data_IF_233895145849
#
_entry.id   IF_233895145849
#
_cell.length_a   1.000
_cell.length_b   1.000
_cell.length_c   1.000
_cell.angle_alpha   90.00
_cell.angle_beta   90.00
_cell.angle_gamma   90.00
#
_symmetry.space_group_name_H-M   'P 1'
#
loop_
_entity.id
_entity.type
_entity.pdbx_description
1 polymer ?
#
# COMPACT_ATOMS: atom_id res chain seq x y z
N UNK A 1 99.25 33.67 19.87
CA UNK A 1 98.21 32.92 19.55
C UNK A 1 97.36 32.97 20.25
N UNK A 2 96.35 33.77 20.31
CA UNK A 2 95.07 34.54 20.42
C UNK A 2 93.89 33.56 20.10
N UNK A 3 93.04 32.83 21.02
CA UNK A 3 92.11 32.14 20.29
C UNK A 3 90.82 33.11 19.86
N UNK A 4 90.78 32.80 18.55
CA UNK A 4 89.64 33.29 17.66
C UNK A 4 87.95 33.55 18.50
N UNK A 5 87.68 34.58 18.60
CA UNK A 5 86.03 34.80 19.77
C UNK A 5 85.61 34.83 18.08
N UNK A 6 84.91 33.06 18.17
CA UNK A 6 83.81 33.45 16.77
C UNK A 6 82.24 33.19 17.31
N UNK A 7 82.03 35.17 17.15
CA UNK A 7 80.59 35.30 17.16
C UNK A 7 79.83 34.61 16.44
N UNK A 8 78.96 33.67 17.35
CA UNK A 8 77.92 33.41 17.14
C UNK A 8 76.59 33.32 16.72
N UNK A 9 76.15 34.24 15.88
CA UNK A 9 74.81 35.43 15.65
C UNK A 9 73.91 34.37 15.70
N UNK A 10 73.11 35.16 16.60
CA UNK A 10 71.57 33.55 17.01
C UNK A 10 70.60 33.52 16.15
N UNK A 11 70.04 32.06 15.88
CA UNK A 11 69.39 31.96 14.90
C UNK A 11 68.00 32.60 14.37
N UNK A 12 68.25 33.11 13.91
CA UNK A 12 66.70 33.92 13.01
C UNK A 12 65.61 33.49 13.99
N UNK A 13 64.60 34.13 15.00
CA UNK A 13 63.28 33.26 15.53
C UNK A 13 62.64 33.24 14.72
N UNK A 14 62.39 32.38 14.52
CA UNK A 14 61.44 31.52 13.24
C UNK A 14 60.02 32.17 14.10
N UNK A 15 59.77 33.32 13.10
CA UNK A 15 58.15 33.70 13.23
C UNK A 15 56.97 33.01 12.79
N UNK A 16 56.41 32.12 14.34
CA UNK A 16 55.68 31.03 14.25
C UNK A 16 54.80 31.77 13.70
N UNK A 17 54.12 31.73 12.27
CA UNK A 17 52.72 31.77 11.19
C UNK A 17 51.61 31.86 11.74
N UNK A 18 51.20 32.03 13.31
CA UNK A 18 50.05 32.22 13.64
C UNK A 18 48.76 32.18 13.07
N UNK A 19 48.80 33.25 11.93
CA UNK A 19 47.61 33.19 10.87
C UNK A 19 47.77 31.84 9.94
N UNK A 20 48.96 31.01 9.57
CA UNK A 20 48.85 30.05 8.91
C UNK A 20 48.07 28.66 9.85
N UNK A 21 48.83 28.98 11.06
CA UNK A 21 47.44 27.76 12.03
C UNK A 21 46.31 28.32 12.35
N UNK A 22 45.60 29.23 12.23
CA UNK A 22 44.75 29.38 12.32
C UNK A 22 43.48 29.23 10.83
N UNK A 23 44.22 29.12 9.88
CA UNK A 23 43.49 28.71 8.61
C UNK A 23 43.49 27.35 8.12
N UNK A 24 44.17 27.14 8.67
CA UNK A 24 44.29 25.12 8.63
C UNK A 24 43.39 24.81 9.33
N UNK A 25 43.13 25.23 11.10
CA UNK A 25 42.29 24.83 12.30
C UNK A 25 40.90 25.35 11.54
N UNK A 26 40.57 26.18 10.84
CA UNK A 26 39.00 26.64 10.17
C UNK A 26 39.18 25.25 9.28
N UNK A 27 39.91 25.32 8.14
CA UNK A 27 39.68 24.29 7.07
C UNK A 27 39.04 23.27 7.82
N UNK A 28 40.17 22.42 8.34
CA UNK A 28 39.45 21.54 9.28
C UNK A 28 38.54 21.34 9.59
N UNK A 29 38.25 21.89 10.62
CA UNK A 29 36.62 22.33 11.27
C UNK A 29 35.59 22.35 10.47
N UNK A 30 35.54 23.26 9.35
CA UNK A 30 34.46 23.38 8.12
C UNK A 30 34.50 21.93 7.48
N UNK A 31 35.63 21.39 7.11
CA UNK A 31 35.66 19.86 6.40
C UNK A 31 34.93 19.27 7.10
N UNK A 32 34.57 18.80 8.71
CA UNK A 32 34.44 17.99 9.25
C UNK A 32 32.59 18.93 9.30
N UNK A 33 32.74 19.42 9.76
CA UNK A 33 31.03 19.96 9.65
C UNK A 33 30.25 19.75 7.98
N UNK A 34 30.76 20.07 7.17
CA UNK A 34 30.43 19.35 5.63
C UNK A 34 30.04 18.15 6.22
N UNK A 35 30.97 17.12 6.48
CA UNK A 35 30.92 15.94 6.46
C UNK A 35 29.31 15.95 7.00
N UNK A 36 29.68 16.20 8.29
CA UNK A 36 28.46 15.91 9.28
C UNK A 36 27.03 16.53 8.60
N UNK A 37 27.40 17.23 8.15
CA UNK A 37 26.05 17.34 7.38
C UNK A 37 25.62 16.96 6.20
N UNK A 38 26.21 16.13 5.34
CA UNK A 38 26.27 15.39 4.38
C UNK A 38 26.02 14.30 4.27
N UNK A 39 26.40 13.75 5.58
CA UNK A 39 26.85 11.98 6.17
C UNK A 39 24.91 11.87 6.25
N UNK A 40 23.88 12.12 6.65
CA UNK A 40 22.25 11.74 6.76
C UNK A 40 22.23 11.76 5.44
N UNK A 41 22.44 12.28 4.23
CA UNK A 41 21.94 12.35 2.96
C UNK A 41 22.61 11.53 2.01
N UNK A 42 24.00 11.01 2.26
CA UNK A 42 24.72 10.02 2.03
C UNK A 42 23.76 8.43 2.51
N UNK A 43 23.95 8.43 3.63
CA UNK A 43 23.38 7.30 4.67
C UNK A 43 22.09 6.59 4.16
N UNK A 44 21.14 8.03 3.54
CA UNK A 44 20.00 7.54 2.87
C UNK A 44 19.61 6.99 2.20
N UNK A 45 20.99 7.73 1.13
CA UNK A 45 21.36 7.30 -0.37
C UNK A 45 21.21 5.40 -0.42
N UNK A 46 22.33 5.10 0.82
CA UNK A 46 22.60 3.80 0.83
C UNK A 46 21.79 3.12 1.09
N UNK A 47 21.05 3.60 1.98
CA UNK A 47 20.04 2.59 2.23
C UNK A 47 18.43 2.43 1.43
N UNK A 48 18.24 3.39 0.19
CA UNK A 48 17.40 3.29 -0.71
C UNK A 48 18.38 2.59 -1.45
N UNK A 49 19.70 2.48 -1.86
CA UNK A 49 20.00 1.22 -2.56
C UNK A 49 20.11 -0.24 -1.95
N UNK A 50 20.33 -0.35 -0.69
CA UNK A 50 20.02 -1.67 0.14
C UNK A 50 18.31 -1.91 -0.13
N UNK A 51 17.51 -0.94 -0.29
CA UNK A 51 16.14 -1.45 -0.34
C UNK A 51 15.77 -1.58 -1.99
N UNK A 52 16.45 -0.72 -3.09
CA UNK A 52 16.17 -1.58 -4.20
C UNK A 52 16.90 -3.26 -4.19
N UNK A 53 17.72 -3.65 -3.49
CA UNK A 53 18.13 -5.02 -3.58
C UNK A 53 17.54 -6.05 -3.30
N UNK A 54 16.16 -5.57 -2.51
CA UNK A 54 15.06 -6.71 -2.47
C UNK A 54 13.68 -6.45 -3.44
N UNK A 55 13.57 -5.34 -3.98
CA UNK A 55 12.70 -5.65 -4.96
C UNK A 55 12.52 -7.18 -5.97
N UNK A 56 10.98 -7.37 -5.83
CA UNK A 56 10.39 -8.56 -6.83
C UNK A 56 11.06 -9.88 -5.94
N UNK A 57 11.47 -9.48 -4.76
CA UNK A 57 12.03 -11.10 -4.15
C UNK A 57 10.68 -11.20 -3.20
N UNK A 58 10.69 -12.93 -2.83
CA UNK A 58 9.89 -13.13 -1.53
C UNK A 58 10.72 -12.80 -0.57
N UNK A 59 10.57 -11.92 0.34
CA UNK A 59 11.21 -11.82 1.57
C UNK A 59 11.32 -13.05 2.75
N UNK A 60 10.54 -13.70 2.55
CA UNK A 60 10.26 -14.97 3.36
C UNK A 60 11.17 -16.07 3.36
N UNK A 61 11.32 -16.23 1.55
CA UNK A 61 12.12 -16.98 1.53
C UNK A 61 13.85 -16.80 1.41
N UNK A 62 14.03 -15.38 2.20
CA UNK A 62 15.53 -15.25 1.97
C UNK A 62 15.99 -15.60 3.89
N UNK A 63 17.64 -15.69 3.63
CA UNK A 63 17.77 -16.02 4.99
C UNK A 63 17.45 -14.35 6.16
N UNK A 64 17.37 -15.33 7.31
CA UNK A 64 17.00 -14.28 8.49
C UNK A 64 18.01 -13.10 8.80
N UNK A 65 19.46 -13.08 8.30
CA UNK A 65 20.03 -11.74 8.05
C UNK A 65 19.42 -10.93 7.02
N UNK A 66 18.94 -11.36 5.64
CA UNK A 66 18.41 -11.07 5.28
C UNK A 66 17.19 -9.99 5.20
N UNK A 67 16.51 -11.03 5.97
CA UNK A 67 15.20 -10.52 6.85
C UNK A 67 15.43 -9.16 7.71
N UNK A 68 16.00 -9.67 8.15
CA UNK A 68 16.92 -8.35 9.22
C UNK A 68 17.62 -7.08 9.03
N UNK A 69 18.25 -7.40 7.50
CA UNK A 69 18.58 -6.08 6.69
C UNK A 69 17.84 -5.46 6.30
N UNK A 70 16.84 -6.08 5.79
CA UNK A 70 15.14 -5.35 5.12
C UNK A 70 14.48 -4.39 6.22
N UNK A 71 14.65 -4.98 8.01
CA UNK A 71 13.76 -4.46 8.44
C UNK A 71 14.20 -3.08 8.59
N UNK A 72 15.47 -3.66 9.06
CA UNK A 72 16.71 -2.23 9.28
C UNK A 72 16.59 -1.14 8.52
N UNK A 73 16.54 -1.48 7.07
CA UNK A 73 16.87 -0.69 5.96
C UNK A 73 15.52 -0.06 5.84
N UNK A 74 14.34 -0.52 6.59
CA UNK A 74 13.02 -0.10 6.69
C UNK A 74 12.56 1.04 7.32
N UNK A 75 13.03 0.53 8.83
CA UNK A 75 12.70 1.17 9.72
C UNK A 75 13.82 2.98 9.59
N UNK A 76 14.35 3.08 9.33
CA UNK A 76 15.95 4.28 8.58
C UNK A 76 14.97 5.06 8.02
N UNK A 77 14.46 4.20 6.26
CA UNK A 77 13.48 5.11 5.77
C UNK A 77 12.49 5.87 6.21
N UNK A 78 11.93 4.88 6.77
CA UNK A 78 10.31 5.09 6.96
C UNK A 78 10.27 6.26 8.32
N UNK A 79 11.25 6.19 9.44
CA UNK A 79 11.81 6.82 10.43
C UNK A 79 10.30 6.31 11.36
N UNK A 80 10.48 5.27 11.67
CA UNK A 80 9.47 4.39 12.67
C UNK A 80 10.10 3.77 13.38
N UNK A 81 10.46 3.85 14.64
CA UNK A 81 11.38 3.18 15.63
C UNK A 81 10.25 1.65 15.69
N UNK A 82 11.12 0.94 16.06
CA UNK A 82 10.73 -0.84 16.34
C UNK A 82 10.12 -0.71 17.62
N UNK A 83 8.88 -0.53 17.95
CA UNK A 83 8.28 -0.23 19.18
C UNK A 83 7.95 -2.16 19.56
N UNK A 84 8.67 -2.18 19.64
CA UNK A 84 8.60 -3.91 21.39
C UNK A 84 9.18 -5.01 20.62
N UNK A 85 9.00 -5.99 21.78
CA UNK A 85 9.72 -7.37 21.49
C UNK A 85 8.38 -8.29 20.91
N UNK A 86 7.32 -7.71 20.29
CA UNK A 86 6.13 -8.68 19.84
C UNK A 86 5.87 -8.60 18.61
N UNK A 87 6.46 -7.77 17.41
CA UNK A 87 6.60 -7.06 16.15
C UNK A 87 6.65 -9.00 15.62
N UNK A 88 5.44 -9.48 15.50
CA UNK A 88 5.19 -10.67 14.52
C UNK A 88 5.01 -10.29 13.18
N UNK A 89 5.34 -9.02 12.49
CA UNK A 89 4.78 -8.97 11.66
C UNK A 89 6.09 -9.28 10.59
N UNK A 90 6.02 -9.52 9.28
CA UNK A 90 7.02 -10.16 8.47
C UNK A 90 6.43 -9.71 7.17
N UNK A 91 8.03 -8.92 6.67
CA UNK A 91 7.92 -8.45 4.64
C UNK A 91 7.55 -9.69 4.50
N UNK A 92 7.23 -9.11 3.48
CA UNK A 92 6.79 -10.68 2.47
C UNK A 92 7.53 -10.26 1.38
N UNK A 93 6.85 -9.31 1.09
CA UNK A 93 6.90 -8.04 -0.54
C UNK A 93 8.08 -6.90 -0.78
N UNK A 94 8.68 -6.62 -1.28
CA UNK A 94 9.13 -5.33 -1.89
C UNK A 94 8.56 -4.82 -3.28
N UNK A 95 8.12 -4.34 -3.73
CA UNK A 95 7.63 -4.06 -5.51
C UNK A 95 8.31 -2.90 -5.60
N UNK A 96 8.65 -2.44 -6.78
CA UNK A 96 8.35 -1.33 -7.75
C UNK A 96 7.88 -1.41 -8.48
N UNK A 97 6.69 -0.14 -8.33
CA UNK A 97 5.41 0.06 -9.22
C UNK A 97 5.66 1.23 -10.01
N UNK A 98 5.56 1.25 -11.30
CA UNK A 98 5.37 2.50 -12.00
C UNK A 98 4.39 3.86 -11.90
N UNK A 99 4.64 4.77 -12.07
CA UNK A 99 3.79 6.29 -11.76
C UNK A 99 4.31 7.02 -12.81
N UNK A 100 3.45 7.69 -13.37
CA UNK A 100 3.34 8.97 -14.05
C UNK A 100 4.60 10.07 -13.90
N UNK A 101 4.78 10.07 -11.92
CA UNK A 101 5.96 10.51 -11.80
C UNK A 101 6.92 9.92 -11.71
N UNK A 102 7.22 8.68 -11.89
CA UNK A 102 8.31 7.90 -12.00
C UNK A 102 8.24 6.47 -11.45
N UNK A 103 8.12 5.67 -9.94
CA UNK A 103 8.15 5.16 -9.58
C UNK A 103 7.86 4.85 -8.04
N UNK A 104 7.23 3.94 -7.72
CA UNK A 104 6.73 3.93 -6.00
C UNK A 104 7.49 2.57 -5.21
N UNK A 105 7.48 2.34 -3.95
CA UNK A 105 8.21 1.07 -3.83
C UNK A 105 6.76 0.58 -3.06
N UNK A 106 6.82 -0.19 -3.00
CA UNK A 106 4.92 -0.75 -2.01
C UNK A 106 6.02 -1.96 -1.47
N UNK A 107 5.62 -1.70 -0.16
CA UNK A 107 6.23 -2.82 0.96
C UNK A 107 5.06 -3.73 1.20
N UNK A 108 4.87 -4.53 1.25
CA UNK A 108 3.80 -5.44 1.64
C UNK A 108 4.32 -6.19 3.08
N UNK A 109 3.86 -6.06 4.32
CA UNK A 109 3.93 -6.53 5.82
C UNK A 109 2.63 -7.24 6.02
N UNK A 110 2.85 -8.29 6.54
CA UNK A 110 1.39 -9.27 7.12
C UNK A 110 1.62 -9.42 8.63
N UNK A 111 0.86 -9.31 9.32
CA UNK A 111 0.66 -9.40 10.75
C UNK A 111 -0.45 -11.27 10.92
N UNK A 112 -0.13 -12.21 11.33
CA UNK A 112 -0.54 -12.86 11.38
C UNK A 112 -1.52 -13.28 12.83
N UNK A 113 -2.39 -13.07 12.64
CA UNK A 113 -3.40 -13.15 14.06
C UNK A 113 -3.84 -14.31 14.24
N UNK A 114 -2.85 -15.44 14.91
CA UNK A 114 -3.39 -16.68 15.20
C UNK A 114 -4.66 -16.95 15.73
N UNK A 115 -4.91 -16.66 16.81
CA UNK A 115 -6.39 -16.70 17.20
C UNK A 115 -7.80 -16.43 16.72
N UNK A 116 -7.87 -15.98 15.74
CA UNK A 116 -9.00 -15.65 14.70
C UNK A 116 -8.35 -16.33 13.33
N UNK A 117 -7.51 -17.39 12.87
CA UNK A 117 -7.08 -17.55 11.47
C UNK A 117 -7.41 -16.17 10.48
N UNK A 118 -6.97 -15.46 10.84
CA UNK A 118 -6.79 -14.19 9.71
C UNK A 118 -5.63 -13.60 9.86
N UNK A 119 -5.39 -12.69 8.74
CA UNK A 119 -4.09 -11.80 8.81
C UNK A 119 -4.31 -9.93 8.69
N UNK A 120 -3.89 -9.43 9.16
CA UNK A 120 -4.24 -8.48 9.09
C UNK A 120 -2.75 -8.19 8.02
N UNK A 121 -3.37 -7.28 6.57
CA UNK A 121 -1.74 -6.91 6.10
C UNK A 121 -1.85 -5.23 6.33
N UNK A 122 -0.63 -5.23 5.89
CA UNK A 122 -0.29 -3.80 6.06
C UNK A 122 0.78 -3.06 4.42
N UNK A 123 0.07 -2.16 3.94
CA UNK A 123 0.68 -1.73 2.82
C UNK A 123 1.85 -0.11 2.77
N UNK A 124 2.82 -0.73 2.87
CA UNK A 124 3.60 1.07 3.15
C UNK A 124 3.81 1.41 1.50
N UNK A 125 3.36 2.70 1.15
CA UNK A 125 3.57 2.97 -0.34
C UNK A 125 4.16 4.01 0.13
N UNK A 126 6.22 3.98 -0.74
CA UNK A 126 7.11 5.20 -0.64
C UNK A 126 6.87 5.87 -2.38
N UNK A 127 7.29 7.21 -2.09
CA UNK A 127 8.32 7.66 -3.26
C UNK A 127 9.71 6.78 -3.78
N UNK A 128 10.07 7.61 -4.79
CA UNK A 128 11.34 7.24 -5.91
C UNK A 128 12.52 7.81 -4.67
N UNK A 129 11.83 8.65 -3.86
CA UNK A 129 13.12 8.95 -2.48
C UNK A 129 12.95 8.49 -1.61
N UNK A 130 11.99 7.17 -1.15
CA UNK A 130 11.62 6.22 -0.25
C UNK A 130 10.69 7.16 0.99
N UNK A 131 10.65 8.09 0.98
CA UNK A 131 9.66 8.77 1.52
C UNK A 131 8.13 8.18 1.71
N UNK A 132 7.21 7.54 2.75
CA UNK A 132 5.94 7.41 3.43
C UNK A 132 4.81 8.06 2.20
N UNK A 133 4.35 7.46 1.20
CA UNK A 133 3.22 8.14 0.45
C UNK A 133 1.69 8.23 1.03
N UNK A 134 1.88 7.08 1.45
CA UNK A 134 0.04 6.25 2.02
C UNK A 134 0.95 5.11 2.51
N UNK A 135 -0.06 4.68 3.65
CA UNK A 135 0.18 3.49 4.36
C UNK A 135 -1.39 3.15 4.51
N UNK A 136 -1.84 1.88 4.41
CA UNK A 136 -3.00 1.00 4.29
C UNK A 136 -2.66 -0.26 4.87
N UNK A 137 -3.66 -0.58 6.25
CA UNK A 137 -3.58 -1.37 6.74
C UNK A 137 -5.27 -2.01 6.67
N UNK A 138 -5.13 -3.09 6.94
CA UNK A 138 -6.75 -3.73 6.56
C UNK A 138 -6.41 -5.44 6.68
N UNK A 139 -7.90 -6.30 6.99
CA UNK A 139 -7.96 -7.26 7.60
C UNK A 139 -8.33 -8.26 5.85
N UNK A 140 -7.77 -9.26 6.32
CA UNK A 140 -8.06 -10.32 4.89
C UNK A 140 -9.27 -11.01 4.78
N UNK A 141 -9.45 -10.43 5.80
CA UNK A 141 -11.36 -11.68 6.43
C UNK A 141 -11.18 -12.46 7.32
N UNK A 142 -12.42 -12.78 8.09
CA UNK A 142 -12.00 -13.69 8.89
C UNK A 142 -12.13 -15.45 8.12
N UNK A 143 -11.67 -15.90 9.18
CA UNK A 143 -10.94 -17.69 8.63
C UNK A 143 -10.30 -17.66 7.46
N UNK A 144 -9.45 -16.43 6.48
CA UNK A 144 -8.89 -16.48 5.70
C UNK A 144 -7.61 -16.13 5.95
N UNK A 145 -6.45 -16.84 5.45
CA UNK A 145 -5.24 -16.53 5.66
C UNK A 145 -4.59 -15.96 4.31
N UNK A 146 -3.92 -15.48 4.36
CA UNK A 146 -3.24 -14.73 3.25
C UNK A 146 -2.08 -15.84 2.90
N UNK A 147 -2.41 -16.68 1.57
CA UNK A 147 -0.62 -17.54 1.67
C UNK A 147 0.43 -17.10 0.37
N UNK A 148 -0.02 -16.24 -0.42
CA UNK A 148 1.15 -15.71 -1.38
C UNK A 148 0.24 -14.28 -1.88
N UNK A 149 1.44 -13.40 -1.66
CA UNK A 149 1.06 -12.29 -2.91
C UNK A 149 1.49 -12.38 -4.26
N UNK A 150 1.76 -11.52 -4.71
CA UNK A 150 2.27 -11.11 -6.30
C UNK A 150 2.04 -9.99 -6.90
N UNK A 151 2.34 -9.45 -8.24
CA UNK A 151 2.06 -8.72 -9.26
C UNK A 151 1.77 -8.92 -9.88
N UNK A 152 1.01 -8.64 -10.80
CA UNK A 152 0.53 -8.86 -12.58
C UNK A 152 0.32 -7.46 -13.50
N UNK A 153 1.14 -7.82 -14.33
CA UNK A 153 0.84 -6.63 -15.14
C UNK A 153 0.25 -7.27 -16.50
N UNK A 154 -0.48 -7.89 -16.61
CA UNK A 154 -1.24 -8.50 -17.85
C UNK A 154 -2.13 -8.36 -17.96
N UNK A 155 -2.87 -7.92 -16.92
CA UNK A 155 -4.27 -7.98 -16.61
C UNK A 155 -4.77 -6.20 -16.85
N UNK A 156 -3.84 -5.28 -16.54
CA UNK A 156 -4.02 -4.29 -17.01
C UNK A 156 -2.87 -3.55 -17.18
N UNK A 157 -2.94 -2.96 -18.37
CA UNK A 157 -1.71 -2.53 -19.28
C UNK A 157 -0.67 -1.23 -18.74
N UNK A 158 -2.13 -0.30 -17.88
CA UNK A 158 -2.13 0.83 -17.69
C UNK A 158 -1.12 0.78 -15.77
N UNK A 159 -1.43 0.03 -15.39
CA UNK A 159 -1.10 -0.47 -14.18
C UNK A 159 -1.43 -1.68 -13.29
N UNK A 160 0.09 -1.96 -12.78
CA UNK A 160 -0.02 -3.68 -11.95
C UNK A 160 -1.36 -3.40 -10.88
N UNK A 161 -1.66 -4.79 -11.05
CA UNK A 161 -2.44 -5.39 -9.76
C UNK A 161 -1.57 -6.24 -8.79
N UNK A 162 -1.88 -6.11 -7.55
CA UNK A 162 -1.64 -6.21 -6.49
C UNK A 162 -2.40 -7.89 -6.06
N UNK A 163 -2.32 -9.40 -6.54
CA UNK A 163 -2.48 -10.13 -6.32
C UNK A 163 -2.67 -10.52 -4.74
N UNK A 164 -3.25 -11.12 -4.05
CA UNK A 164 -3.61 -12.17 -2.98
C UNK A 164 -4.17 -13.50 -3.20
N UNK A 165 -3.10 -14.47 -2.83
CA UNK A 165 -4.10 -15.86 -2.92
C UNK A 165 -4.18 -16.62 -1.74
N UNK A 166 -5.72 -16.33 -1.67
CA UNK A 166 -5.96 -17.12 0.05
C UNK A 166 -6.13 -18.49 -0.07
N UNK A 167 -5.83 -18.64 1.39
CA UNK A 167 -6.46 -20.10 2.10
C UNK A 167 -7.47 -19.84 3.14
N UNK A 168 -8.63 -20.41 2.67
CA UNK A 168 -9.60 -20.36 3.65
C UNK A 168 -9.75 -21.60 4.79
N UNK A 169 -10.14 -21.57 5.73
CA UNK A 169 -10.25 -22.67 6.46
C UNK A 169 -11.65 -23.13 6.77
N UNK A 170 -12.19 -24.60 7.53
CA UNK A 170 -13.48 -24.63 6.89
C UNK A 170 -14.73 -24.05 7.28
N UNK A 171 -14.86 -22.85 8.15
CA UNK A 171 -15.94 -22.24 8.14
C UNK A 171 -15.54 -20.57 7.79
N UNK A 172 -14.32 -20.41 7.08
CA UNK A 172 -14.22 -19.20 6.20
C UNK A 172 -14.83 -18.93 5.34
N UNK A 173 -15.19 -17.87 4.55
CA UNK A 173 -15.96 -17.16 3.06
C UNK A 173 -15.17 -17.77 2.16
N UNK A 174 -15.40 -18.00 1.08
CA UNK A 174 -14.85 -19.15 -0.42
C UNK A 174 -13.98 -17.97 -0.88
N UNK A 175 -13.59 -16.91 -0.24
CA UNK A 175 -12.62 -16.21 -1.05
C UNK A 175 -11.17 -16.64 -1.58
N UNK A 176 -10.64 -16.89 -2.66
CA UNK A 176 -9.80 -17.46 -3.04
C UNK A 176 -8.17 -16.61 -3.25
N UNK A 177 -9.04 -15.45 -4.13
CA UNK A 177 -8.38 -14.01 -4.49
C UNK A 177 -8.42 -13.07 -4.31
N UNK A 178 -7.77 -12.06 -3.51
CA UNK A 178 -8.29 -10.66 -4.03
C UNK A 178 -7.19 -9.94 -4.80
N UNK A 179 -7.79 -8.57 -5.37
CA UNK A 179 -7.12 -8.13 -6.49
C UNK A 179 -7.62 -6.79 -5.94
N UNK A 180 -6.01 -6.08 -5.91
CA UNK A 180 -6.05 -4.83 -5.68
C UNK A 180 -5.08 -3.80 -6.86
N UNK A 181 -5.19 -2.46 -6.62
CA UNK A 181 -4.31 -1.85 -7.01
C UNK A 181 -3.75 -0.28 -6.29
N UNK A 182 -2.93 0.59 -6.98
CA UNK A 182 -3.01 1.73 -5.78
C UNK A 182 -3.33 2.93 -6.86
N UNK A 183 -4.81 3.61 -6.18
CA UNK A 183 -5.33 4.78 -6.78
C UNK A 183 -4.87 5.67 -5.91
N UNK A 184 -4.48 6.84 -6.53
CA UNK A 184 -4.37 8.03 -5.77
C UNK A 184 -3.21 7.87 -4.55
N UNK A 185 -2.40 6.73 -5.13
CA UNK A 185 -1.29 6.59 -3.79
C UNK A 185 -2.18 5.72 -2.47
N UNK A 186 -3.45 5.45 -2.84
CA UNK A 186 -3.97 4.32 -2.02
C UNK A 186 -4.35 3.26 -2.20
N UNK A 187 -4.11 2.12 -1.67
CA UNK A 187 -4.88 0.88 -2.07
C UNK A 187 -6.10 0.48 -2.60
N UNK A 188 -6.40 0.63 -2.97
CA UNK A 188 -7.76 -0.01 -3.73
C UNK A 188 -8.03 -1.35 -3.94
N UNK A 189 -9.28 -2.09 -3.21
CA UNK A 189 -10.08 -3.27 -3.61
C UNK A 189 -11.03 -3.23 -5.09
N UNK A 190 -10.23 -3.98 -6.16
CA UNK A 190 -10.61 -4.08 -7.45
C UNK A 190 -11.79 -5.48 -7.48
N UNK A 191 -11.53 -6.45 -7.08
CA UNK A 191 -12.40 -7.68 -7.49
C UNK A 191 -11.90 -8.90 -6.24
N UNK A 192 -12.96 -9.96 -5.97
CA UNK A 192 -13.06 -10.73 -4.94
C UNK A 192 -12.81 -11.83 -6.17
N UNK A 193 -12.30 -13.05 -5.80
CA UNK A 193 -12.82 -14.22 -6.63
C UNK A 193 -13.42 -15.62 -5.80
N UNK A 194 -13.99 -16.41 -5.90
CA UNK A 194 -13.83 -17.68 -5.57
C UNK A 194 -12.17 -18.58 -6.25
N UNK A 195 -12.17 -20.56 -5.79
CA UNK A 195 -11.92 -21.02 -6.05
C UNK A 195 -11.80 -20.95 -7.74
N UNK A 196 -13.18 -20.79 -8.36
CA UNK A 196 -13.09 -21.35 -9.51
C UNK A 196 -12.92 -19.93 -10.28
N UNK A 197 -12.05 -18.54 -9.92
CA UNK A 197 -12.19 -17.48 -10.58
C UNK A 197 -13.29 -16.62 -10.52
N UNK A 198 -14.79 -16.82 -10.17
CA UNK A 198 -16.44 -16.16 -10.42
C UNK A 198 -16.04 -15.49 -9.13
N UNK A 199 -16.67 -13.49 -9.54
CA UNK A 199 -16.59 -12.91 -8.53
C UNK A 199 -17.50 -13.44 -7.64
N UNK A 200 -17.13 -12.71 -6.25
CA UNK A 200 -17.91 -13.02 -5.11
C UNK A 200 -18.68 -11.26 -4.72
N UNK A 201 -19.78 -11.71 -4.20
CA UNK A 201 -20.33 -10.21 -3.93
C UNK A 201 -19.87 -9.68 -2.52
N UNK A 202 -19.84 -7.89 -2.73
CA UNK A 202 -19.71 -7.62 -1.66
C UNK A 202 -20.86 -7.50 -1.11
N UNK A 203 -20.63 -6.18 0.31
CA UNK A 203 -18.76 -6.56 1.55
C UNK A 203 -18.69 -8.23 1.56
N UNK A 204 -17.49 -8.86 1.44
CA UNK A 204 -17.15 -9.56 2.36
C UNK A 204 -16.53 -8.98 3.48
N UNK A 205 -17.05 -9.01 4.89
CA UNK A 205 -17.02 -9.04 6.28
C UNK A 205 -15.59 -8.68 6.88
N UNK A 206 -14.86 -7.80 6.68
CA UNK A 206 -13.80 -7.31 6.98
C UNK A 206 -12.60 -7.89 6.10
N UNK A 207 -12.74 -7.76 4.63
CA UNK A 207 -11.87 -8.02 3.70
C UNK A 207 -11.27 -6.48 2.79
N UNK A 208 -10.21 -6.20 3.23
CA UNK A 208 -9.89 -5.07 2.03
C UNK A 208 -9.90 -3.72 2.92
N UNK A 209 -8.74 -2.84 2.12
CA UNK A 209 -8.85 -1.62 2.78
C UNK A 209 -10.14 -0.53 2.68
N UNK A 210 -10.50 0.50 3.96
CA UNK A 210 -11.59 0.93 3.44
C UNK A 210 -11.66 1.62 2.36
N UNK A 211 -13.14 2.17 1.99
CA UNK A 211 -13.43 2.55 0.86
C UNK A 211 -13.07 4.11 0.67
N UNK A 212 -12.11 4.53 -0.70
CA UNK A 212 -11.76 5.51 -0.79
C UNK A 212 -12.65 6.37 -0.56
N UNK A 213 -12.44 7.66 0.35
CA UNK A 213 -13.48 8.81 0.43
C UNK A 213 -13.92 10.14 -1.22
N UNK A 214 -14.92 10.08 -1.20
CA UNK A 214 -15.43 10.19 -2.74
C UNK A 214 -16.57 11.03 -2.40
N UNK A 215 -16.76 12.06 -2.32
CA UNK A 215 -18.20 12.49 -2.76
C UNK A 215 -18.95 12.01 -3.87
N UNK A 216 -20.55 12.27 -3.73
CA UNK A 216 -21.46 11.67 -4.87
C UNK A 216 -21.43 11.90 -6.45
N UNK A 217 -20.73 13.33 -6.06
CA UNK A 217 -20.15 13.58 -8.07
C UNK A 217 -18.89 12.33 -8.37
N UNK A 218 -18.31 12.43 -7.27
CA UNK A 218 -16.75 12.35 -7.66
C UNK A 218 -17.06 10.21 -7.68
N UNK A 219 -18.14 9.90 -7.06
CA UNK A 219 -18.45 8.38 -7.36
C UNK A 219 -19.38 7.99 -8.74
N UNK A 220 -20.09 9.12 -9.37
CA UNK A 220 -20.93 8.98 -10.61
C UNK A 220 -19.35 9.41 -11.83
N UNK A 221 -18.38 10.29 -11.48
CA UNK A 221 -17.55 10.61 -12.35
C UNK A 221 -16.24 9.40 -12.63
N UNK A 222 -16.44 8.21 -11.16
CA UNK A 222 -15.19 7.05 -11.39
C UNK A 222 -16.06 6.08 -12.47
N UNK A 223 -17.30 6.01 -12.82
CA UNK A 223 -18.23 5.04 -13.82
C UNK A 223 -17.12 5.36 -14.84
N UNK A 224 -17.55 6.44 -15.49
CA UNK A 224 -16.74 7.27 -16.57
C UNK A 224 -15.29 7.36 -16.39
N UNK A 225 -14.71 7.06 -15.54
CA UNK A 225 -12.97 6.92 -15.97
C UNK A 225 -12.66 6.35 -16.60
N UNK A 226 -11.35 6.80 -17.64
CA UNK A 226 -10.89 5.52 -18.71
C UNK A 226 -10.27 4.85 -18.07
N UNK A 227 -9.77 4.95 -16.62
CA UNK A 227 -8.80 3.97 -15.47
C UNK A 227 -9.51 2.79 -15.16
N UNK A 228 -9.47 1.92 -15.76
CA UNK A 228 -10.08 0.41 -15.44
C UNK A 228 -10.33 0.30 -13.73
N UNK A 229 -8.90 0.28 -13.33
CA UNK A 229 -8.78 -0.08 -11.83
C UNK A 229 -9.87 0.86 -11.23
N UNK A 230 -10.02 2.45 -11.52
CA UNK A 230 -10.55 2.91 -10.74
C UNK A 230 -12.26 2.80 -11.12
N UNK A 231 -12.79 2.09 -12.29
CA UNK A 231 -13.99 1.63 -12.79
C UNK A 231 -14.13 1.01 -11.69
N UNK A 232 -13.48 -0.40 -11.94
CA UNK A 232 -13.43 -1.82 -10.93
C UNK A 232 -13.39 -1.82 -9.41
N UNK A 233 -12.72 -0.60 -8.71
CA UNK A 233 -12.96 -0.21 -7.58
C UNK A 233 -14.17 0.38 -7.32
N UNK A 234 -14.81 1.22 -8.01
CA UNK A 234 -15.73 2.02 -7.82
C UNK A 234 -16.96 0.72 -7.98
N UNK A 235 -17.22 0.08 -9.13
CA UNK A 235 -18.17 -1.44 -8.96
C UNK A 235 -18.12 -1.98 -7.61
N UNK A 236 -17.02 -2.31 -6.80
CA UNK A 236 -16.79 -3.29 -5.87
C UNK A 236 -17.44 -2.13 -4.95
N UNK A 237 -17.13 -1.20 -4.43
CA UNK A 237 -17.95 -0.69 -3.43
C UNK A 237 -19.59 0.03 -3.52
N UNK A 238 -19.35 -0.22 -4.82
CA UNK A 238 -21.58 0.24 -4.83
C UNK A 238 -22.03 -1.05 -4.93
N UNK A 239 -21.02 -2.38 -4.96
CA UNK A 239 -21.60 -3.63 -4.31
C UNK A 239 -22.11 -3.91 -3.42
N UNK A 240 -21.60 -3.04 -2.20
CA UNK A 240 -21.76 -3.46 -0.59
C UNK A 240 -22.71 -3.46 -0.71
N UNK A 241 -23.80 -4.16 -0.15
CA UNK A 241 -25.18 -4.27 0.83
C UNK A 241 -24.77 -4.04 2.14
N UNK A 242 -25.06 -2.81 2.43
CA UNK A 242 -24.97 -2.47 3.67
C UNK A 242 -26.39 -2.63 4.32
N UNK A 243 -25.91 -4.11 5.31
CA UNK A 243 -26.94 -4.70 6.04
C UNK A 243 -27.13 -3.91 6.88
N UNK A 244 -28.15 -2.88 7.47
CA UNK A 244 -27.83 -2.51 8.86
C UNK A 244 -29.16 -2.82 9.51
N UNK A 245 -28.36 -3.85 10.40
CA UNK A 245 -29.56 -3.80 11.58
C UNK A 245 -29.74 -3.46 12.55
N UNK A 246 -30.02 -1.84 12.11
CA UNK A 246 -30.75 -1.09 13.30
C UNK A 246 -31.46 0.19 12.45
N UNK A 247 -32.54 0.42 12.56
CA UNK A 247 -33.72 1.28 12.19
C UNK A 247 -33.40 2.22 10.93
N UNK A 248 -33.11 2.00 9.81
CA UNK A 248 -32.65 3.36 8.59
C UNK A 248 -33.83 4.39 8.91
N UNK A 249 -32.97 5.83 9.67
CA UNK A 249 -33.34 7.27 8.96
C UNK A 249 -32.45 7.60 7.63
N UNK A 250 -33.23 7.94 6.64
CA UNK A 250 -32.43 7.83 5.35
C UNK A 250 -30.95 9.22 5.55
N UNK A 251 -30.85 9.86 6.72
CA UNK A 251 -29.69 10.39 7.32
C UNK A 251 -28.94 9.66 7.27
N UNK A 252 -28.68 8.18 7.27
CA UNK A 252 -27.42 7.40 7.73
C UNK A 252 -27.29 6.70 7.17
N UNK A 253 -28.30 6.51 5.99
CA UNK A 253 -27.28 5.56 4.67
C UNK A 253 -26.44 5.85 4.08
N UNK A 254 -25.13 4.88 3.81
CA UNK A 254 -24.05 5.09 3.50
C UNK A 254 -23.74 5.49 2.12
N UNK A 255 -23.22 6.61 2.16
CA UNK A 255 -22.90 7.39 0.60
C UNK A 255 -22.86 6.91 -0.86
N UNK A 256 -22.59 5.05 -0.61
CA UNK A 256 -22.34 4.23 -1.93
C UNK A 256 -23.40 4.07 -2.18
N UNK A 257 -24.55 3.11 -1.27
CA UNK A 257 -26.02 2.99 -1.49
C UNK A 257 -26.80 4.56 -1.91
N UNK A 258 -26.49 5.35 -1.71
CA UNK A 258 -27.03 6.59 -2.15
C UNK A 258 -26.80 6.51 -4.08
N UNK A 259 -25.87 6.80 -4.09
CA UNK A 259 -25.18 7.00 -5.33
C UNK A 259 -25.55 5.56 -6.21
N UNK A 260 -25.75 4.27 -6.03
CA UNK A 260 -26.24 3.42 -6.32
C UNK A 260 -27.56 3.37 -7.11
N UNK A 261 -28.41 4.02 -6.12
CA UNK A 261 -29.68 4.15 -6.22
C UNK A 261 -30.12 5.29 -7.50
N UNK A 262 -29.43 6.27 -7.10
CA UNK A 262 -29.36 7.15 -8.54
C UNK A 262 -29.35 7.01 -10.11
N UNK A 263 -30.92 7.53 -10.44
CA UNK A 263 -30.89 6.87 -11.76
C UNK A 263 -29.82 6.80 -12.81
N UNK A 264 -28.89 8.02 -12.98
CA UNK A 264 -27.55 7.95 -13.84
C UNK A 264 -26.30 7.28 -13.69
N UNK A 265 -26.47 6.99 -12.27
CA UNK A 265 -25.79 6.13 -11.67
C UNK A 265 -26.20 4.34 -12.73
N UNK A 266 -27.27 4.17 -11.98
CA UNK A 266 -27.71 2.74 -13.26
C UNK A 266 -27.63 2.59 -13.84
N UNK A 267 -28.34 3.96 -14.98
CA UNK A 267 -27.69 3.62 -16.11
C UNK A 267 -26.55 3.67 -16.83
N UNK A 268 -25.10 4.11 -16.12
CA UNK A 268 -23.57 4.39 -16.46
C UNK A 268 -23.56 2.78 -15.90
N UNK A 269 -24.00 2.12 -14.85
CA UNK A 269 -23.86 0.45 -14.43
C UNK A 269 -24.33 -0.10 -15.77
N UNK A 270 -25.52 -0.03 -16.00
CA UNK A 270 -26.41 -0.88 -17.07
C UNK A 270 -25.29 -0.55 -18.34
N UNK A 271 -24.63 0.73 -18.80
CA UNK A 271 -23.50 0.73 -19.73
C UNK A 271 -22.59 -0.34 -19.66
N UNK A 272 -21.88 -0.06 -18.54
CA UNK A 272 -20.41 -0.58 -18.18
C UNK A 272 -21.00 -2.52 -17.55
N UNK A 273 -22.11 -2.78 -18.09
CA UNK A 273 -22.84 -4.44 -18.13
C UNK A 273 -21.99 -4.80 -19.26
N UNK A 274 -21.63 -4.02 -20.47
CA UNK A 274 -21.56 -3.96 -21.73
C UNK A 274 -20.31 -4.03 -22.10
N UNK A 275 -19.39 -3.75 -21.44
CA UNK A 275 -17.97 -3.21 -21.68
C UNK A 275 -17.37 -4.25 -21.82
N UNK A 276 -16.17 -4.16 -22.84
CA UNK A 276 -15.28 -5.02 -23.47
C UNK A 276 -14.66 -5.90 -22.66
N UNK A 277 -14.22 -4.64 -21.57
CA UNK A 277 -13.24 -5.92 -20.28
C UNK A 277 -13.94 -6.81 -19.20
N UNK A 278 -13.92 -8.16 -19.49
CA UNK A 278 -14.80 -8.81 -18.92
C UNK A 278 -14.72 -8.94 -16.78
N UNK A 279 -14.24 -8.59 -16.74
CA UNK A 279 -14.55 -7.97 -14.80
C UNK A 279 -15.28 -6.90 -14.59
N UNK A 280 -15.18 -5.80 -15.55
CA UNK A 280 -16.31 -4.80 -15.25
C UNK A 280 -17.34 -5.21 -15.81
N UNK A 281 -17.63 -5.64 -16.98
CA UNK A 281 -18.91 -6.04 -17.63
C UNK A 281 -19.48 -7.32 -16.62
N UNK A 282 -18.98 -7.90 -15.84
CA UNK A 282 -19.29 -9.01 -14.59
C UNK A 282 -19.70 -8.17 -13.45
N UNK A 283 -18.57 -7.43 -12.87
CA UNK A 283 -19.33 -6.71 -11.97
C UNK A 283 -20.61 -5.65 -11.95
N UNK A 284 -19.95 -5.24 -13.07
CA UNK A 284 -21.73 -4.07 -13.60
C UNK A 284 -23.05 -5.06 -13.41
N UNK A 285 -22.64 -6.49 -14.59
CA UNK A 285 -24.23 -7.22 -14.59
C UNK A 285 -24.41 -7.61 -12.89
N UNK A 286 -23.26 -7.90 -12.36
CA UNK A 286 -24.16 -8.48 -10.56
C UNK A 286 -24.88 -7.19 -9.96
N UNK A 287 -24.00 -6.00 -10.19
CA UNK A 287 -24.95 -4.82 -9.36
C UNK A 287 -26.44 -4.57 -10.25
N UNK A 288 -26.82 -5.29 -11.74
CA UNK A 288 -28.19 -5.08 -12.45
C UNK A 288 -28.56 -6.02 -12.05
N UNK A 289 -28.10 -6.77 -11.12
CA UNK A 289 -29.06 -8.81 -11.08
C UNK A 289 -29.57 -8.22 -9.39
N UNK A 290 -28.76 -7.38 -8.94
CA UNK A 290 -28.97 -7.45 -7.29
C UNK A 290 -30.08 -6.86 -7.20
N UNK A 291 -30.20 -5.16 -8.23
CA UNK A 291 -31.82 -4.67 -7.98
C UNK A 291 -32.93 -5.48 -8.54
N UNK A 292 -32.47 -6.02 -9.30
CA UNK A 292 -34.10 -6.63 -9.82
C UNK A 292 -34.48 -7.82 -9.14
N UNK A 293 -33.49 -7.85 -7.76
CA UNK A 293 -34.09 -9.55 -6.77
C UNK A 293 -34.67 -8.36 -5.39
N UNK A 294 -34.17 -7.27 -5.55
CA UNK A 294 -34.86 -6.89 -4.24
C UNK A 294 -36.31 -6.17 -4.65
N UNK A 295 -36.25 -5.84 -5.78
CA UNK A 295 -37.55 -5.33 -6.39
C UNK A 295 -38.98 -6.05 -6.31
N UNK A 296 -38.30 -7.50 -6.59
CA UNK A 296 -39.35 -8.51 -6.32
C UNK A 296 -40.08 -8.35 -4.66
N UNK A 297 -41.30 -7.97 -4.72
CA UNK A 297 -41.92 -8.10 -3.38
C UNK A 297 -41.79 -9.41 -2.85
N UNK A 298 -41.58 -9.62 -1.47
CA UNK A 298 -41.70 -10.80 -1.11
C UNK A 298 -43.36 -11.21 -0.48
N UNK A 299 -43.54 -12.62 -1.93
CA UNK A 299 -44.91 -12.15 -1.60
C UNK A 299 -45.63 -13.17 -0.96
N UNK A 300 -45.63 -12.71 0.25
CA UNK A 300 -46.38 -13.60 1.62
C UNK A 300 -46.29 -14.77 1.39
N UNK A 301 -45.53 -15.48 2.05
CA UNK A 301 -45.12 -16.92 2.44
C UNK A 301 -46.73 -17.30 2.62
N UNK A 302 -46.75 -18.28 1.94
CA UNK A 302 -48.11 -18.99 1.79
C UNK A 302 -48.31 -19.54 2.84
N UNK A 303 -49.61 -19.42 3.65
CA UNK A 303 -49.83 -20.06 4.94
C UNK A 303 -49.10 -21.85 5.12
N UNK A 304 -48.54 -21.73 5.62
CA UNK A 304 -48.44 -23.75 6.45
C UNK A 304 -49.84 -24.13 6.65
N UNK A 305 -50.51 -24.96 5.64
CA UNK A 305 -51.53 -25.81 5.77
C UNK A 305 -51.15 -26.83 6.91
N UNK A 306 -51.74 -26.97 7.62
CA UNK A 306 -51.63 -28.14 8.91
C UNK A 306 -52.37 -29.28 8.55
#
# INVERSE_FOLDING_TARGET
MTPEESEQNPPPRRRRNWRSFGLKTLFVLVTIAAIVAAYPHFYRRYQIHKLKSFVDQDVRQLEEDKRNELRRVVNILIDRPIYGWYDRSQYWRVWRIPTPDGFRFVLLRVFPRENQNTNTVKICILNDNCRMVNESEFDTGNSITLRNATLDYDQFPEQPIIQFHMMHFSDGQAVATEYYSILDGQVALLRLEDRDGELISYPVANVGPPAIEKSEAEWKESLSSPHLPEVLSTLAWLGESYSHSGAANDENTPLPSRVKTDPATQAAIAKLAKHEHPWIAEAALYLVHENELEDKPLTSSQPIEK
#
